data_IF_618950785280
#
_entry.id   IF_618950785280
#
_cell.length_a   1.000
_cell.length_b   1.000
_cell.length_c   1.000
_cell.angle_alpha   90.00
_cell.angle_beta   90.00
_cell.angle_gamma   90.00
#
_symmetry.space_group_name_H-M   'P 1'
#
loop_
_entity.id
_entity.type
_entity.pdbx_description
1 polymer ?
#
# COMPACT_ATOMS: atom_id res chain seq x y z
N UNK A 1 11.74 22.82 -13.11
CA UNK A 1 10.89 21.63 -12.16
C UNK A 1 11.34 20.98 -11.11
N UNK A 2 10.75 20.99 -9.91
CA UNK A 2 11.46 20.40 -8.52
C UNK A 2 10.97 18.99 -8.30
N UNK A 3 10.64 18.17 -8.05
CA UNK A 3 10.56 16.62 -7.90
C UNK A 3 10.79 16.24 -6.26
N UNK A 4 10.28 16.65 -5.23
CA UNK A 4 10.34 16.43 -4.21
C UNK A 4 9.82 15.84 -3.30
N UNK A 5 11.05 14.71 -2.21
CA UNK A 5 10.74 13.36 -1.51
C UNK A 5 11.10 13.61 -0.82
N UNK A 6 9.78 12.45 0.50
CA UNK A 6 10.98 12.00 1.93
C UNK A 6 11.58 10.94 1.68
N UNK A 7 11.38 9.98 0.90
CA UNK A 7 12.32 9.14 0.94
C UNK A 7 13.55 9.55 0.80
N UNK A 8 14.59 9.15 1.18
CA UNK A 8 16.15 9.16 1.22
C UNK A 8 16.61 8.70 -0.23
N UNK A 9 15.59 8.81 -1.14
CA UNK A 9 15.70 8.40 -2.76
C UNK A 9 14.35 8.01 -3.12
N UNK A 10 14.31 7.86 -4.59
CA UNK A 10 13.58 7.27 -5.52
C UNK A 10 13.93 6.09 -5.74
N UNK A 11 13.01 5.07 -4.59
CA UNK A 11 13.29 3.89 -5.31
C UNK A 11 12.04 3.28 -6.15
N UNK A 12 12.85 2.17 -6.64
CA UNK A 12 11.63 1.19 -7.58
C UNK A 12 10.89 0.66 -6.43
N UNK A 13 9.82 -0.35 -7.23
CA UNK A 13 8.70 -0.90 -6.69
C UNK A 13 9.32 -2.19 -6.73
N UNK A 14 9.50 -3.22 -5.46
CA UNK A 14 9.91 -4.45 -5.30
C UNK A 14 8.65 -5.62 -6.17
N UNK A 15 9.23 -5.80 -7.30
CA UNK A 15 8.27 -7.07 -8.26
C UNK A 15 8.94 -8.44 -8.82
N UNK A 16 9.89 -8.15 -7.71
CA UNK A 16 10.92 -9.77 -7.15
C UNK A 16 9.47 -11.08 -7.27
N UNK A 17 10.03 -12.14 -8.06
CA UNK A 17 9.11 -13.38 -7.79
C UNK A 17 8.56 -13.98 -6.26
N UNK A 18 9.45 -13.94 -5.38
CA UNK A 18 9.06 -14.53 -4.28
C UNK A 18 8.70 -13.10 -3.65
N UNK A 19 8.83 -11.50 -3.76
CA UNK A 19 8.23 -10.46 -2.98
C UNK A 19 6.36 -10.58 -3.68
N UNK A 20 6.62 -10.77 -4.87
CA UNK A 20 5.16 -10.96 -5.75
C UNK A 20 4.22 -12.04 -5.13
N UNK A 21 4.80 -13.26 -4.19
CA UNK A 21 3.75 -13.82 -3.61
C UNK A 21 3.30 -13.35 -2.35
N UNK A 22 3.52 -12.21 -1.82
CA UNK A 22 2.31 -11.31 -1.12
C UNK A 22 1.46 -11.24 -1.73
N UNK A 23 1.03 -11.48 -2.68
CA UNK A 23 0.10 -10.73 -3.42
C UNK A 23 -1.02 -12.00 -3.52
N UNK A 24 -0.76 -13.21 -3.03
CA UNK A 24 -1.41 -14.45 -3.26
C UNK A 24 -1.93 -14.86 -1.86
N UNK A 25 -3.66 -15.36 -2.30
CA UNK A 25 -4.57 -16.17 -1.73
C UNK A 25 -4.28 -16.27 -0.44
N UNK A 26 -2.98 -17.46 -0.07
CA UNK A 26 -2.75 -18.24 0.60
C UNK A 26 -1.41 -17.14 2.11
N UNK A 27 -1.38 -15.99 1.33
CA UNK A 27 -0.41 -15.16 2.19
C UNK A 27 -1.51 -14.50 2.62
N UNK A 28 -2.74 -13.74 1.78
CA UNK A 28 -3.67 -12.97 2.67
C UNK A 28 -4.09 -13.82 3.52
N UNK A 29 -4.96 -14.78 3.61
CA UNK A 29 -5.15 -16.04 4.56
C UNK A 29 -4.40 -15.82 6.09
N UNK A 30 -2.79 -16.22 5.36
CA UNK A 30 -1.82 -16.30 7.15
C UNK A 30 -1.42 -15.00 7.20
N UNK A 31 -1.37 -14.03 6.64
CA UNK A 31 -1.30 -12.56 7.10
C UNK A 31 -2.41 -12.18 8.18
N UNK A 32 -3.75 -12.55 7.53
CA UNK A 32 -4.80 -12.43 8.69
C UNK A 32 -5.31 -13.38 9.67
N UNK A 33 -4.55 -14.07 9.71
CA UNK A 33 -3.88 -14.87 11.19
C UNK A 33 -2.77 -14.28 12.19
N UNK A 34 -1.91 -13.36 11.80
CA UNK A 34 -1.11 -12.84 12.49
C UNK A 34 -1.60 -11.88 13.64
N UNK A 35 -1.04 -11.76 14.66
CA UNK A 35 -0.99 -10.74 15.66
C UNK A 35 -0.78 -9.21 14.86
N UNK A 36 -1.61 -8.39 15.16
CA UNK A 36 -1.89 -7.02 15.10
C UNK A 36 -0.35 -6.30 14.73
N UNK A 37 0.83 -6.42 16.00
CA UNK A 37 2.14 -5.58 15.53
C UNK A 37 2.56 -6.38 14.17
N UNK A 38 2.38 -8.03 14.31
CA UNK A 38 3.26 -8.29 13.26
C UNK A 38 2.79 -8.15 11.77
N UNK A 39 1.44 -7.99 11.78
CA UNK A 39 0.55 -7.49 10.67
C UNK A 39 1.30 -5.84 10.32
N UNK A 40 1.50 -5.09 11.36
CA UNK A 40 1.81 -4.12 10.93
C UNK A 40 3.67 -3.53 10.73
N UNK A 41 4.58 -4.31 11.50
CA UNK A 41 5.46 -4.41 10.97
C UNK A 41 5.90 -4.89 9.87
N UNK A 42 4.90 -5.76 8.97
CA UNK A 42 4.86 -6.01 7.87
C UNK A 42 4.67 -5.37 6.54
N UNK A 43 3.96 -4.59 7.10
CA UNK A 43 3.36 -3.68 5.97
C UNK A 43 4.25 -2.71 5.44
N UNK A 44 5.33 -1.87 6.97
CA UNK A 44 5.95 -1.13 7.02
C UNK A 44 7.18 -1.52 6.09
N UNK A 45 7.66 -2.32 6.51
CA UNK A 45 9.04 -3.01 5.34
C UNK A 45 8.50 -3.54 4.63
N UNK A 46 7.86 -3.81 3.78
CA UNK A 46 7.65 -4.42 2.53
C UNK A 46 6.71 -2.98 2.27
N UNK A 47 7.02 -1.77 2.37
CA UNK A 47 6.12 -0.67 2.12
C UNK A 47 6.54 -0.73 0.03
N UNK A 48 7.49 -0.86 -0.35
CA UNK A 48 8.10 -1.03 -1.74
C UNK A 48 7.20 -2.03 -2.69
N UNK A 49 7.04 -2.91 -2.15
CA UNK A 49 6.32 -4.20 -2.74
C UNK A 49 5.08 -3.63 -3.13
N UNK A 50 4.67 -2.36 -2.86
CA UNK A 50 3.36 -1.94 -3.62
C UNK A 50 3.21 -0.37 -3.64
N UNK A 51 4.21 0.21 -3.16
CA UNK A 51 4.46 1.74 -2.99
C UNK A 51 5.68 2.64 -3.63
N UNK A 52 6.24 1.30 -4.41
CA UNK A 52 7.83 2.14 -5.54
C UNK A 52 7.19 2.52 -6.50
N UNK A 53 7.89 3.00 -7.10
CA UNK A 53 8.18 3.54 -8.99
C UNK A 53 8.17 2.01 -9.78
N UNK A 54 7.60 2.22 -11.04
CA UNK A 54 8.29 1.37 -11.54
C UNK A 54 9.09 1.53 -12.19
N UNK A 55 10.50 0.51 -12.40
CA UNK A 55 11.82 0.46 -12.93
C UNK A 55 12.16 0.97 -14.39
N UNK A 56 10.79 0.57 -15.40
CA UNK A 56 11.08 1.35 -16.48
C UNK A 56 10.74 2.72 -16.57
N UNK A 57 9.72 3.26 -15.30
CA UNK A 57 9.80 4.74 -15.38
C UNK A 57 10.83 5.72 -14.46
N UNK A 58 11.40 4.83 -13.75
CA UNK A 58 12.32 5.39 -13.27
C UNK A 58 13.73 6.01 -14.21
N UNK A 59 13.97 4.66 -14.98
CA UNK A 59 14.83 4.71 -15.68
C UNK A 59 14.89 5.79 -17.27
N UNK A 60 13.28 6.07 -17.67
CA UNK A 60 13.29 7.00 -18.42
C UNK A 60 13.24 8.38 -17.75
N UNK A 61 12.54 8.86 -16.69
CA UNK A 61 12.80 9.74 -16.07
C UNK A 61 14.52 10.57 -16.11
N UNK A 62 15.49 9.19 -15.33
CA UNK A 62 16.84 9.25 -15.21
C UNK A 62 17.54 10.04 -16.24
N UNK A 63 17.36 9.06 -17.50
CA UNK A 63 18.16 9.80 -18.98
C UNK A 63 16.99 11.00 -19.05
N UNK A 64 16.04 11.22 -19.34
CA UNK A 64 15.72 12.35 -19.62
C UNK A 64 16.18 13.41 -18.85
N UNK A 65 16.44 13.57 -17.58
CA UNK A 65 17.61 14.71 -16.20
C UNK A 65 18.65 14.30 -16.92
N UNK A 66 19.27 13.49 -17.25
CA UNK A 66 20.45 13.31 -17.85
C UNK A 66 21.20 13.87 -18.70
N UNK A 67 20.08 14.01 -20.23
CA UNK A 67 20.06 14.42 -21.68
C UNK A 67 20.18 15.71 -21.06
N UNK A 68 19.26 16.20 -20.60
CA UNK A 68 18.71 17.95 -19.91
C UNK A 68 19.90 18.13 -19.57
N UNK A 69 20.62 17.95 -18.36
CA UNK A 69 21.43 18.53 -17.35
C UNK A 69 23.44 18.41 -18.26
N UNK A 70 23.61 17.29 -18.53
CA UNK A 70 24.85 17.01 -18.94
C UNK A 70 24.69 17.06 -20.52
N UNK A 71 24.12 17.14 -21.53
CA UNK A 71 24.17 17.11 -22.83
C UNK A 71 23.71 17.74 -23.08
N UNK A 72 22.24 18.79 -23.19
CA UNK A 72 21.49 19.87 -23.55
C UNK A 72 22.38 21.11 -22.79
N UNK A 73 22.90 21.20 -21.28
CA UNK A 73 23.01 22.26 -20.68
C UNK A 73 22.21 22.79 -19.66
N UNK A 74 20.86 22.42 -20.02
CA UNK A 74 19.83 22.49 -19.03
C UNK A 74 20.06 22.65 -17.49
N UNK A 75 21.06 23.16 -16.95
CA UNK A 75 21.64 22.67 -15.84
C UNK A 75 20.37 23.44 -14.50
N UNK A 76 19.59 23.88 -15.30
CA UNK A 76 18.59 24.75 -14.16
C UNK A 76 16.98 24.12 -14.04
N UNK A 77 16.79 23.77 -15.23
CA UNK A 77 15.49 23.40 -15.71
C UNK A 77 15.17 21.96 -14.74
N UNK A 78 15.72 21.12 -14.39
CA UNK A 78 15.02 19.89 -13.12
C UNK A 78 16.00 20.11 -11.71
N UNK A 79 15.17 19.67 -10.80
CA UNK A 79 15.72 19.62 -9.43
C UNK A 79 15.29 18.49 -8.81
N UNK A 80 15.75 17.58 -7.95
CA UNK A 80 15.43 16.61 -7.47
C UNK A 80 15.90 16.54 -6.13
N UNK A 81 15.28 16.74 -4.72
CA UNK A 81 15.21 16.76 -3.38
C UNK A 81 14.64 15.38 -2.77
N UNK A 82 15.86 14.04 -3.18
CA UNK A 82 15.19 12.77 -2.07
C UNK A 82 15.35 13.49 -0.43
N UNK A 83 15.05 12.59 0.46
CA UNK A 83 14.87 13.34 2.07
C UNK A 83 14.63 14.80 2.54
N UNK A 84 13.68 14.91 1.98
CA UNK A 84 12.74 16.58 2.13
C UNK A 84 11.48 16.33 2.66
N UNK A 85 11.09 16.66 3.83
CA UNK A 85 9.98 17.27 3.93
C UNK A 85 9.11 18.43 3.96
N UNK A 86 8.26 18.69 3.21
CA UNK A 86 7.57 19.48 3.17
C UNK A 86 6.62 20.48 4.31
N UNK A 87 7.20 20.69 5.47
CA UNK A 87 6.42 21.12 6.40
C UNK A 87 5.45 22.63 6.14
N UNK A 88 5.26 23.25 5.63
CA UNK A 88 5.02 24.58 5.23
C UNK A 88 4.78 25.16 3.64
N UNK A 89 3.37 25.36 3.55
CA UNK A 89 3.46 25.82 2.25
C UNK A 89 2.53 27.12 2.46
N UNK A 90 2.97 28.58 1.72
CA UNK A 90 2.63 29.88 1.46
C UNK A 90 1.94 30.30 0.81
N UNK A 91 1.50 31.60 0.70
CA UNK A 91 1.41 31.89 -0.94
C UNK A 91 -0.18 31.67 -1.49
N UNK A 92 -0.29 31.91 -2.73
CA UNK A 92 -1.39 32.01 -3.61
C UNK A 92 -1.20 32.92 -4.55
N UNK A 93 -2.17 32.27 -5.92
CA UNK A 93 -2.25 33.01 -6.88
C UNK A 93 -0.79 32.72 -8.34
N UNK A 94 -0.07 31.47 -7.87
CA UNK A 94 1.19 31.12 -8.87
C UNK A 94 2.07 31.77 -8.43
N UNK A 95 1.91 32.14 -6.82
CA UNK A 95 3.15 32.02 -6.50
C UNK A 95 3.73 31.30 -5.15
N UNK A 96 3.59 30.26 -4.99
CA UNK A 96 3.47 29.04 -4.18
C UNK A 96 5.24 29.21 -3.31
N UNK A 97 5.20 29.39 -2.00
CA UNK A 97 6.40 29.37 -1.31
C UNK A 97 6.09 27.52 -0.44
N UNK A 98 7.16 27.01 -0.23
CA UNK A 98 7.52 25.34 0.37
C UNK A 98 8.27 25.54 1.57
N UNK A 99 7.96 25.51 2.55
CA UNK A 99 9.39 25.47 3.28
C UNK A 99 9.83 24.11 3.66
N UNK A 100 11.10 23.08 3.26
CA UNK A 100 11.26 22.06 3.49
C UNK A 100 12.38 22.03 4.33
N UNK A 101 11.87 20.77 5.07
CA UNK A 101 13.10 19.95 6.37
C UNK A 101 13.89 18.52 5.66
N UNK A 102 14.99 19.11 5.51
CA UNK A 102 15.65 17.78 5.43
C UNK A 102 16.04 16.85 6.69
N UNK A 103 15.43 15.37 6.40
CA UNK A 103 15.24 14.59 7.55
C UNK A 103 17.33 14.08 7.92
N UNK A 104 18.27 14.44 7.10
CA UNK A 104 19.45 14.26 7.70
C UNK A 104 20.10 15.34 8.25
N UNK A 105 19.24 16.55 8.49
CA UNK A 105 19.23 17.96 9.50
C UNK A 105 18.28 18.41 9.55
N UNK A 106 17.76 18.08 11.04
CA UNK A 106 17.19 18.40 11.89
C UNK A 106 17.46 19.50 12.23
N UNK A 107 15.76 20.13 11.91
CA UNK A 107 15.52 21.97 12.13
C UNK A 107 16.73 22.73 10.73
N UNK A 108 16.97 21.89 9.77
CA UNK A 108 17.66 22.80 9.02
C UNK A 108 16.60 23.37 8.02
N UNK A 109 16.20 24.82 7.47
CA UNK A 109 15.60 25.12 6.76
C UNK A 109 15.82 25.55 5.11
N UNK A 110 15.06 24.59 4.00
CA UNK A 110 14.76 24.92 2.97
C UNK A 110 13.85 25.87 2.58
N UNK A 111 13.64 26.40 1.14
CA UNK A 111 13.01 26.99 0.83
C UNK A 111 12.83 27.30 -0.69
N UNK A 112 11.49 27.03 -1.33
CA UNK A 112 11.40 26.51 -2.65
C UNK A 112 10.12 27.50 -3.05
N UNK A 113 10.13 27.99 -4.15
CA UNK A 113 9.01 29.02 -4.72
C UNK A 113 8.54 28.03 -6.01
N UNK A 114 7.53 28.04 -6.39
CA UNK A 114 7.05 27.30 -7.38
C UNK A 114 5.50 27.83 -7.91
N UNK A 115 5.21 28.01 -9.07
CA UNK A 115 3.90 28.88 -9.20
C UNK A 115 2.94 27.47 -9.48
N UNK A 116 3.06 25.90 -9.08
CA UNK A 116 2.19 24.98 -9.19
C UNK A 116 2.86 24.25 -8.81
N UNK A 117 1.75 24.02 -7.48
CA UNK A 117 2.12 22.38 -6.80
C UNK A 117 1.29 21.33 -7.02
N UNK A 118 2.05 20.09 -7.19
CA UNK A 118 1.15 18.69 -7.51
C UNK A 118 1.89 17.67 -6.25
N UNK A 119 0.10 17.38 -5.17
CA UNK A 119 0.44 16.48 -4.52
C UNK A 119 0.28 15.22 -4.72
N UNK A 120 1.13 14.73 -5.20
CA UNK A 120 1.45 13.16 -4.89
C UNK A 120 2.02 12.29 -3.95
N UNK A 121 1.03 12.59 -2.78
CA UNK A 121 1.22 11.61 -1.81
C UNK A 121 0.40 10.86 -1.07
N UNK A 122 -0.55 9.83 -2.39
CA UNK A 122 -1.14 8.76 -2.23
C UNK A 122 -2.79 9.41 -1.54
N UNK A 123 -3.23 7.97 -0.70
CA UNK A 123 -4.20 8.12 -0.35
C UNK A 123 -4.35 7.96 1.16
N UNK A 124 -4.96 7.96 1.80
CA UNK A 124 -5.34 7.45 3.46
C UNK A 124 -6.59 6.92 3.67
N UNK A 125 -7.16 5.41 4.09
CA UNK A 125 -8.50 5.59 4.70
C UNK A 125 -9.39 6.53 4.98
N UNK A 126 -10.13 6.56 5.08
CA UNK A 126 -11.22 7.54 5.44
C UNK A 126 -12.75 6.70 5.89
N UNK A 127 -13.33 7.32 7.01
CA UNK A 127 -14.50 7.00 6.68
C UNK A 127 -15.55 7.01 6.44
N UNK A 128 -16.52 6.19 5.56
CA UNK A 128 -17.67 6.70 4.64
C UNK A 128 -18.59 6.71 5.72
N UNK A 129 -18.89 8.15 5.31
CA UNK A 129 -19.94 9.31 6.14
C UNK A 129 -21.34 8.50 5.68
N UNK A 130 -21.58 7.78 4.87
CA UNK A 130 -22.70 7.14 4.75
C UNK A 130 -23.14 6.22 5.54
N UNK A 131 -21.82 5.18 6.18
CA UNK A 131 -21.64 4.43 7.33
C UNK A 131 -21.83 5.29 8.83
N UNK A 132 -22.09 6.60 9.10
CA UNK A 132 -22.02 7.16 10.39
C UNK A 132 -23.27 6.57 11.23
N UNK A 133 -24.22 6.31 10.23
CA UNK A 133 -25.85 6.13 11.54
C UNK A 133 -25.62 4.08 12.07
N UNK A 134 -24.26 3.63 11.21
CA UNK A 134 -23.80 2.71 11.92
C UNK A 134 -22.88 2.18 12.54
N UNK A 135 -21.95 3.38 12.93
CA UNK A 135 -20.60 3.56 13.15
C UNK A 135 -20.49 2.93 14.55
N UNK A 136 -21.66 2.58 14.98
CA UNK A 136 -21.77 2.35 16.78
C UNK A 136 -22.13 1.16 16.73
N UNK A 137 -22.07 0.35 15.98
CA UNK A 137 -22.63 -1.06 15.48
C UNK A 137 -21.94 -2.13 15.04
N UNK A 138 -20.54 -1.13 13.87
CA UNK A 138 -19.39 -1.73 13.46
C UNK A 138 -18.45 -2.21 14.82
N UNK A 139 -17.82 -2.88 14.63
CA UNK A 139 -16.31 -3.23 15.40
C UNK A 139 -15.61 -2.79 14.19
N UNK A 140 -14.40 -2.12 15.02
CA UNK A 140 -13.06 -1.60 14.48
C UNK A 140 -11.95 -1.93 14.75
N UNK A 141 -11.25 -1.99 14.25
CA UNK A 141 -9.27 -2.49 14.11
C UNK A 141 -9.04 -0.84 13.74
N UNK A 142 -8.75 0.02 14.53
CA UNK A 142 -8.27 1.21 14.40
C UNK A 142 -9.12 2.35 13.61
N UNK A 143 -8.43 2.17 12.32
CA UNK A 143 -9.37 2.87 11.62
C UNK A 143 -10.10 2.38 10.40
N UNK A 144 -9.68 1.09 9.88
CA UNK A 144 -10.63 -0.11 9.91
C UNK A 144 -11.46 -0.91 10.12
N UNK A 145 -12.84 -1.03 9.48
CA UNK A 145 -13.59 -1.96 9.94
C UNK A 145 -13.47 -3.19 10.11
N UNK A 146 -13.34 -3.69 11.45
CA UNK A 146 -12.98 -5.12 11.36
C UNK A 146 -13.77 -6.08 10.64
N UNK A 147 -13.01 -7.18 9.95
CA UNK A 147 -13.54 -8.09 8.55
C UNK A 147 -13.25 -9.30 9.39
N UNK A 148 -14.35 -10.25 9.22
CA UNK A 148 -14.34 -11.75 9.01
C UNK A 148 -13.21 -12.24 8.08
N UNK A 149 -12.93 -13.97 7.82
CA UNK A 149 -12.14 -14.54 6.49
C UNK A 149 -12.91 -13.96 5.06
N UNK A 150 -14.28 -13.82 5.17
CA UNK A 150 -14.82 -13.79 3.93
C UNK A 150 -14.62 -12.30 3.68
N UNK A 151 -14.43 -11.24 4.27
CA UNK A 151 -14.55 -9.67 4.29
C UNK A 151 -15.80 -9.16 4.66
N UNK A 152 -16.88 -9.96 5.63
CA UNK A 152 -18.15 -9.45 5.84
C UNK A 152 -17.73 -8.53 7.60
N UNK A 153 -17.93 -7.14 7.58
CA UNK A 153 -17.76 -6.56 8.40
C UNK A 153 -18.34 -7.09 10.13
N UNK A 154 -17.45 -7.33 11.17
CA UNK A 154 -18.07 -7.19 12.28
C UNK A 154 -19.43 -6.74 12.72
N UNK A 155 -19.91 -7.03 12.78
CA UNK A 155 -21.46 -5.75 13.59
C UNK A 155 -22.84 -6.36 14.29
N UNK A 156 -23.24 -5.69 14.74
CA UNK A 156 -24.26 -6.35 15.44
C UNK A 156 -25.80 -6.62 14.67
N UNK A 157 -25.54 -6.40 13.80
CA UNK A 157 -26.79 -7.06 12.76
C UNK A 157 -27.62 -8.07 12.60
N UNK A 158 -28.89 -8.43 12.08
CA UNK A 158 -29.08 -9.19 11.49
C UNK A 158 -28.17 -10.15 10.74
N UNK A 159 -28.38 -11.51 11.30
CA UNK A 159 -27.38 -12.35 10.69
C UNK A 159 -27.71 -12.52 9.25
N UNK A 160 -28.78 -12.02 8.36
CA UNK A 160 -28.59 -12.01 7.18
C UNK A 160 -28.46 -11.13 6.57
N UNK A 161 -27.74 -10.21 7.27
CA UNK A 161 -27.84 -8.56 6.28
C UNK A 161 -26.14 -9.04 6.40
N UNK A 162 -25.62 -9.05 5.37
CA UNK A 162 -23.77 -8.90 5.26
C UNK A 162 -23.62 -7.41 5.07
N UNK A 163 -22.66 -6.81 5.61
CA UNK A 163 -21.53 -5.49 5.36
C UNK A 163 -20.66 -6.24 4.78
N UNK A 164 -19.92 -6.03 3.37
CA UNK A 164 -18.73 -6.63 2.58
C UNK A 164 -17.97 -5.46 2.45
N UNK A 165 -17.10 -5.45 3.19
CA UNK A 165 -15.68 -4.57 2.83
C UNK A 165 -14.61 -5.22 1.63
N UNK A 166 -14.64 -3.75 0.83
CA UNK A 166 -13.59 -4.07 -0.35
C UNK A 166 -12.43 -3.00 -0.72
N UNK A 167 -11.15 -2.83 -0.65
CA UNK A 167 -9.95 -2.33 -0.81
C UNK A 167 -10.36 -1.30 0.37
N UNK A 168 -9.91 -2.05 1.75
CA UNK A 168 -10.39 -0.94 3.23
C UNK A 168 -9.77 -1.73 3.98
N UNK A 169 -9.09 -3.01 4.10
CA UNK A 169 -8.85 -4.12 5.10
C UNK A 169 -7.30 -4.31 4.81
N UNK A 170 -6.36 -3.40 4.66
CA UNK A 170 -4.90 -3.41 3.96
C UNK A 170 -4.08 -4.10 5.58
N UNK A 171 -4.71 -3.68 7.01
CA UNK A 171 -3.78 -3.90 8.27
C UNK A 171 -4.83 -5.23 8.84
N UNK A 172 -5.43 -5.90 8.05
CA UNK A 172 -6.24 -7.06 8.44
C UNK A 172 -5.86 -8.50 6.78
N UNK A 173 -5.47 -7.85 6.07
CA UNK A 173 -5.72 -8.71 4.94
C UNK A 173 -4.29 -8.42 3.62
N UNK A 174 -3.60 -7.55 4.00
CA UNK A 174 -1.97 -7.59 3.74
C UNK A 174 -1.97 -6.77 2.52
N UNK A 175 -0.88 -6.77 1.59
CA UNK A 175 -0.71 -5.32 0.77
C UNK A 175 -1.21 -5.98 -0.75
N UNK A 176 -2.00 -7.26 -1.10
CA UNK A 176 -3.05 -7.35 -1.75
C UNK A 176 -4.30 -6.62 -1.31
N UNK A 177 -4.52 -6.24 -0.36
CA UNK A 177 -6.05 -5.43 -0.24
C UNK A 177 -6.30 -4.98 -1.22
N UNK A 178 -5.91 -3.22 -0.83
CA UNK A 178 -6.03 -2.47 -2.25
C UNK A 178 -5.92 -2.71 -3.94
N UNK A 179 -5.16 -3.39 -3.79
CA UNK A 179 -4.79 -3.92 -5.13
C UNK A 179 -6.00 -4.58 -5.97
N UNK A 180 -5.48 -5.09 -7.17
CA UNK A 180 -6.01 -5.74 -8.40
C UNK A 180 -5.91 -7.09 -8.15
N UNK A 181 -4.74 -7.12 -7.52
CA UNK A 181 -4.21 -8.66 -7.86
C UNK A 181 -5.25 -10.31 -7.29
N UNK A 182 -5.92 -9.49 -6.46
CA UNK A 182 -6.66 -10.54 -5.85
C UNK A 182 -8.29 -9.92 -5.55
N UNK A 183 -8.76 -9.22 -6.25
CA UNK A 183 -10.14 -8.77 -6.74
C UNK A 183 -11.14 -9.95 -7.09
N UNK A 184 -10.65 -10.43 -7.73
CA UNK A 184 -11.30 -12.24 -8.27
C UNK A 184 -11.57 -13.08 -6.83
N UNK A 185 -10.96 -13.41 -6.67
CA UNK A 185 -10.76 -14.11 -5.30
C UNK A 185 -11.52 -13.46 -4.05
N UNK A 186 -11.11 -12.08 -3.97
CA UNK A 186 -12.27 -11.49 -2.57
C UNK A 186 -13.45 -11.78 -3.28
N UNK A 187 -14.00 -11.27 -4.41
CA UNK A 187 -15.40 -11.37 -5.39
C UNK A 187 -16.16 -12.32 -4.80
N UNK A 188 -15.53 -13.47 -5.39
CA UNK A 188 -15.88 -14.96 -5.48
C UNK A 188 -16.20 -15.05 -3.92
N UNK A 189 -15.21 -15.07 -2.96
CA UNK A 189 -15.39 -15.58 -1.23
C UNK A 189 -16.68 -14.67 -0.96
N UNK A 190 -17.01 -13.68 -1.33
CA UNK A 190 -17.90 -12.63 -1.23
C UNK A 190 -19.09 -13.06 -1.68
N UNK A 191 -19.02 -13.53 -2.61
CA UNK A 191 -20.52 -13.92 -3.25
C UNK A 191 -20.60 -15.27 -2.72
N UNK A 192 -19.92 -16.37 -2.25
CA UNK A 192 -20.22 -17.91 -1.91
C UNK A 192 -20.44 -17.55 -0.54
N UNK A 193 -20.28 -16.80 0.23
CA UNK A 193 -20.79 -15.89 1.57
C UNK A 193 -22.24 -15.71 1.17
N UNK A 194 -22.61 -14.60 0.59
CA UNK A 194 -23.84 -14.30 0.11
C UNK A 194 -24.66 -15.37 -0.26
N UNK A 195 -24.06 -16.92 -1.22
CA UNK A 195 -25.11 -17.92 -1.64
C UNK A 195 -25.32 -19.12 -0.92
N UNK A 196 -24.32 -18.81 0.95
CA UNK A 196 -24.14 -19.79 1.20
C UNK A 196 -23.31 -21.29 1.17
N UNK A 197 -22.62 -21.12 -0.34
CA UNK A 197 -21.69 -22.18 -0.29
C UNK A 197 -20.50 -22.29 -0.45
N UNK A 198 -19.11 -22.95 -0.62
CA UNK A 198 -18.25 -22.77 -0.63
C UNK A 198 -17.57 -23.73 -1.73
N UNK A 199 -17.06 -22.40 -2.73
CA UNK A 199 -16.27 -23.37 -4.03
C UNK A 199 -15.06 -23.57 -3.75
N UNK A 200 -14.17 -24.41 -4.26
CA UNK A 200 -12.81 -24.88 -4.16
C UNK A 200 -11.94 -23.87 -4.47
N UNK A 201 -10.90 -23.45 -3.11
CA UNK A 201 -9.94 -22.47 -3.87
C UNK A 201 -8.97 -22.77 -4.71
N UNK A 202 -8.46 -22.07 -5.10
CA UNK A 202 -6.82 -21.79 -6.02
C UNK A 202 -6.38 -22.50 -5.30
N UNK A 203 -4.82 -23.21 -6.09
CA UNK A 203 -3.76 -23.93 -5.45
C UNK A 203 -3.12 -22.65 -4.88
N UNK A 204 -2.72 -23.41 -3.90
CA UNK A 204 -1.64 -22.39 -3.20
C UNK A 204 -0.28 -22.26 -3.26
N UNK A 205 0.23 -20.94 -3.28
CA UNK A 205 1.89 -20.87 -3.50
C UNK A 205 2.46 -22.06 -3.02
N UNK A 206 3.67 -22.29 -3.91
CA UNK A 206 4.64 -23.08 -3.19
C UNK A 206 5.67 -22.55 -1.80
N UNK A 207 5.59 -21.60 -1.67
CA UNK A 207 5.98 -20.77 -0.31
C UNK A 207 4.94 -20.84 0.52
N UNK A 208 5.37 -21.94 1.67
CA UNK A 208 4.84 -22.06 2.89
C UNK A 208 4.83 -20.83 4.22
N UNK A 209 3.46 -20.59 4.52
CA UNK A 209 3.60 -19.05 5.25
C UNK A 209 3.62 -19.23 6.75
N UNK A 210 2.63 -20.48 7.02
CA UNK A 210 2.44 -20.93 8.43
C UNK A 210 2.97 -22.08 8.29
N UNK A 211 3.57 -22.62 9.53
CA UNK A 211 4.23 -24.42 9.86
C UNK A 211 3.23 -24.94 10.34
N UNK A 212 2.78 -26.29 9.03
CA UNK A 212 1.86 -26.97 9.07
C UNK A 212 2.65 -28.02 10.86
N UNK A 213 1.81 -28.56 11.17
CA UNK A 213 2.37 -30.04 12.26
C UNK A 213 3.38 -30.55 11.09
N UNK A 214 4.39 -30.98 11.69
CA UNK A 214 5.38 -31.65 10.64
C UNK A 214 4.92 -32.69 9.53
N UNK A 215 4.83 -32.90 8.60
CA UNK A 215 4.53 -33.94 7.35
C UNK A 215 5.82 -34.74 7.60
N UNK A 216 5.64 -35.94 8.24
CA UNK A 216 6.43 -36.62 8.49
C UNK A 216 7.08 -37.90 6.91
N UNK A 217 8.11 -37.01 6.62
CA UNK A 217 9.03 -37.54 5.62
C UNK A 217 8.69 -36.50 4.23
N UNK A 218 9.25 -35.94 4.13
CA UNK A 218 9.66 -36.25 2.07
C UNK A 218 9.98 -37.51 2.00
N UNK A 219 9.61 -37.65 0.09
CA UNK A 219 9.78 -38.77 -0.03
C UNK A 219 11.28 -38.55 -0.56
N UNK A 220 11.82 -39.73 0.23
CA UNK A 220 13.18 -40.60 -0.19
C UNK A 220 12.79 -40.74 -1.81
N UNK A 221 13.38 -39.77 -2.82
CA UNK A 221 13.03 -40.52 -3.72
C UNK A 221 14.61 -41.42 -4.28
N UNK A 222 14.14 -42.58 -4.88
CA UNK A 222 15.73 -43.44 -5.80
C UNK A 222 16.17 -42.78 -6.99
#
# INVERSE_FOLDING_TARGET
MAWISRRDNFFPIDDSPFTNDYFTPSFSDHFFSLDRAQREAFNDRQLLASDGVSPATLKEIYQRCYTRHFVEGDQKLIALYPDRTVTEVSGGDGAWELTLEPGNRPRAVERLTADVVVWATGFRPARPDMLAPLAGRLEWEDEEIRVDRDFAACWDGPPDHGIFVQNGVRRQRGLADPNLSLIAWRSRRILDRMLGVKTEEQCDSFLRWSSEPAVDKFPQGA
#
